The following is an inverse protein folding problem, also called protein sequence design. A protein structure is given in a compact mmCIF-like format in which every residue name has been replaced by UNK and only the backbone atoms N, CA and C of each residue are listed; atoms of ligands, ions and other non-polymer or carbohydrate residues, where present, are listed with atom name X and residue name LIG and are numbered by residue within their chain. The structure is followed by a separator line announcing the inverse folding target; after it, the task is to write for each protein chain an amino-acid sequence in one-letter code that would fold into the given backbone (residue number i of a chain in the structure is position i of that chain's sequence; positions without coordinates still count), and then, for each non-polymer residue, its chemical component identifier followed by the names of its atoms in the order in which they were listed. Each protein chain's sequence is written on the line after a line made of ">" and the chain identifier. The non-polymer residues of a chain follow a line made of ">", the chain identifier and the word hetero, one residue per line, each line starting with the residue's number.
data_IF_192852770462
#
_entry.id   IF_192852770462
#
_cell.length_a   1.000
_cell.length_b   1.000
_cell.length_c   1.000
_cell.angle_alpha   90.00
_cell.angle_beta   90.00
_cell.angle_gamma   90.00
#
_symmetry.space_group_name_H-M   'P 1'
#
loop_
_entity.id
_entity.type
_entity.pdbx_description
1 polymer ?
#
# COMPACT_ATOMS: atom_id res chain seq x y z
N UNK A 1 -4.73 14.06 -1.13
CA UNK A 1 -3.90 14.03 -2.36
C UNK A 1 -3.38 15.14 -2.72
N UNK A 2 -2.21 15.35 -2.42
CA UNK A 2 -1.39 16.24 -3.06
C UNK A 2 -1.01 16.08 -4.55
N UNK A 3 -1.93 15.14 -5.19
CA UNK A 3 -1.93 15.19 -6.85
C UNK A 3 -2.37 16.77 -7.83
N UNK A 4 -3.46 17.20 -7.27
CA UNK A 4 -3.78 18.16 -7.76
C UNK A 4 -3.18 19.49 -7.95
N UNK A 5 -2.37 19.48 -7.20
CA UNK A 5 -1.46 20.52 -6.63
C UNK A 5 0.15 20.45 -7.72
N UNK A 6 0.93 19.60 -7.92
CA UNK A 6 1.69 19.11 -8.35
C UNK A 6 1.60 18.97 -9.32
N UNK A 7 2.33 19.43 -10.47
CA UNK A 7 2.52 19.47 -12.05
C UNK A 7 3.15 18.15 -12.37
N UNK A 8 2.61 17.83 -13.74
CA UNK A 8 3.35 16.31 -14.32
C UNK A 8 5.16 16.67 -14.03
N UNK A 9 6.09 17.97 -14.50
CA UNK A 9 6.72 18.19 -14.62
C UNK A 9 7.78 18.03 -13.06
N UNK A 10 6.70 18.21 -11.81
CA UNK A 10 6.99 18.20 -10.28
C UNK A 10 7.42 16.73 -9.73
N UNK A 11 6.74 15.79 -10.61
CA UNK A 11 6.73 14.73 -10.47
C UNK A 11 7.56 13.59 -11.01
N UNK A 12 7.81 14.13 -12.53
CA UNK A 12 8.94 13.80 -13.37
C UNK A 12 10.36 14.11 -12.57
N UNK A 13 10.71 15.37 -11.81
CA UNK A 13 11.53 15.88 -11.76
C UNK A 13 12.01 14.93 -10.14
N UNK A 14 11.20 15.03 -9.23
CA UNK A 14 11.53 14.22 -8.27
C UNK A 14 11.70 13.10 -8.02
N UNK A 15 10.46 12.15 -9.18
CA UNK A 15 10.62 10.49 -8.81
C UNK A 15 11.57 10.21 -10.34
N UNK A 16 11.73 10.40 -11.56
CA UNK A 16 12.35 9.71 -12.27
C UNK A 16 13.93 10.60 -12.50
N UNK A 17 13.64 11.87 -12.46
CA UNK A 17 15.31 12.38 -12.25
C UNK A 17 15.71 12.26 -10.60
N UNK A 18 14.86 12.41 -10.14
CA UNK A 18 15.83 11.71 -8.29
C UNK A 18 16.04 10.36 -8.15
N UNK A 19 15.57 9.31 -8.78
CA UNK A 19 15.54 7.83 -9.41
C UNK A 19 16.73 7.81 -9.81
N UNK A 20 16.91 8.12 -11.19
CA UNK A 20 18.05 8.00 -11.68
C UNK A 20 19.48 8.41 -11.17
N UNK A 21 19.42 10.00 -11.03
CA UNK A 21 20.62 10.46 -9.90
C UNK A 21 20.89 9.28 -9.04
N UNK A 22 19.99 8.67 -7.53
CA UNK A 22 20.04 8.02 -7.39
C UNK A 22 20.64 6.91 -7.93
N UNK A 23 20.74 6.24 -8.53
CA UNK A 23 21.24 5.06 -9.37
C UNK A 23 22.65 5.46 -9.78
N UNK A 24 23.02 6.50 -10.37
CA UNK A 24 23.93 6.89 -10.68
C UNK A 24 25.16 6.96 -9.59
N UNK A 25 24.15 7.35 -8.32
CA UNK A 25 25.58 7.74 -7.20
C UNK A 25 25.48 6.30 -6.79
N UNK A 26 24.77 5.37 -6.55
CA UNK A 26 24.78 3.83 -6.50
C UNK A 26 25.33 3.67 -6.99
N UNK A 27 26.07 3.29 -8.60
CA UNK A 27 26.63 2.58 -9.03
C UNK A 27 27.96 3.79 -8.95
N UNK A 28 28.27 4.81 -8.73
CA UNK A 28 29.81 5.39 -8.53
C UNK A 28 30.36 4.77 -7.31
N UNK A 29 29.26 4.61 -6.22
CA UNK A 29 29.89 4.48 -5.14
C UNK A 29 29.88 2.33 -5.29
N UNK A 30 29.59 1.59 -6.09
CA UNK A 30 29.46 0.29 -6.10
C UNK A 30 28.69 -0.42 -5.58
N UNK A 31 27.71 -0.01 -4.97
CA UNK A 31 26.08 -0.04 -4.51
C UNK A 31 25.45 -0.87 -5.50
N UNK A 32 25.12 -1.87 -5.30
CA UNK A 32 24.46 -3.27 -5.92
C UNK A 32 23.00 -3.67 -5.52
N UNK A 33 23.07 -3.25 -3.99
CA UNK A 33 21.64 -3.55 -3.61
C UNK A 33 20.51 -2.93 -3.48
N UNK A 34 19.37 -2.45 -3.56
CA UNK A 34 18.57 -1.34 -3.82
C UNK A 34 17.18 -2.29 -3.18
N UNK A 35 16.28 -1.56 -2.34
CA UNK A 35 15.24 -1.52 -2.06
C UNK A 35 14.44 -0.09 -2.47
N UNK A 36 13.75 -0.14 -3.38
CA UNK A 36 13.15 0.68 -3.99
C UNK A 36 11.47 1.27 -3.75
N UNK A 37 11.32 2.41 -3.40
CA UNK A 37 9.56 2.88 -2.65
C UNK A 37 8.99 3.04 -4.28
N UNK A 38 8.68 1.99 -4.40
CA UNK A 38 7.48 2.26 -5.81
C UNK A 38 6.19 2.33 -4.96
N UNK A 39 4.74 2.01 -5.84
CA UNK A 39 3.99 2.50 -5.26
C UNK A 39 2.37 1.40 -6.75
N UNK A 40 1.30 1.18 -5.68
CA UNK A 40 -0.28 0.50 -6.34
C UNK A 40 -0.41 1.18 -7.59
N UNK A 41 0.20 2.60 -7.54
CA UNK A 41 -0.03 3.72 -8.55
C UNK A 41 0.51 3.29 -9.85
N UNK A 42 1.50 2.49 -9.69
CA UNK A 42 2.04 1.72 -11.32
C UNK A 42 0.40 1.14 -12.18
N UNK A 43 0.15 0.54 -11.54
CA UNK A 43 -1.19 -0.05 -12.48
C UNK A 43 -1.63 1.29 -13.26
N UNK A 44 -2.20 2.45 -12.56
CA UNK A 44 -3.12 3.42 -13.13
C UNK A 44 -1.19 4.56 -14.20
N UNK A 45 -0.51 3.60 -14.64
CA UNK A 45 0.70 3.81 -15.55
C UNK A 45 0.38 4.94 -16.33
N UNK A 46 -0.92 5.35 -17.00
CA UNK A 46 -1.16 6.69 -17.72
C UNK A 46 -1.43 8.30 -17.09
N UNK A 47 -1.52 7.92 -15.68
CA UNK A 47 -1.58 8.45 -15.05
C UNK A 47 -0.36 9.64 -14.59
N UNK A 48 -0.13 11.00 -14.35
CA UNK A 48 1.21 11.26 -13.55
C UNK A 48 1.90 11.15 -12.89
N UNK A 49 1.37 10.42 -12.00
CA UNK A 49 2.32 9.74 -10.38
C UNK A 49 2.40 8.10 -10.93
N UNK A 50 1.53 8.11 -11.57
CA UNK A 50 1.61 6.23 -11.87
C UNK A 50 3.04 6.34 -12.86
N UNK A 51 2.79 6.65 -13.41
CA UNK A 51 3.85 7.04 -14.98
C UNK A 51 5.12 6.99 -14.63
N UNK A 52 5.61 7.63 -13.06
CA UNK A 52 6.72 8.37 -12.71
C UNK A 52 7.20 6.64 -11.79
N UNK A 53 6.73 6.29 -11.47
CA UNK A 53 6.70 5.09 -10.71
C UNK A 53 7.07 3.99 -11.60
N UNK A 54 6.35 3.98 -13.12
CA UNK A 54 6.67 2.67 -13.82
C UNK A 54 7.86 3.05 -14.98
N UNK A 55 8.79 4.82 -14.63
CA UNK A 55 9.67 4.80 -15.60
C UNK A 55 10.67 4.32 -14.18
N UNK A 56 10.48 4.70 -12.66
CA UNK A 56 11.46 4.27 -12.18
C UNK A 56 11.72 3.00 -11.62
N UNK A 57 10.56 1.96 -12.08
CA UNK A 57 11.12 0.20 -12.25
C UNK A 57 11.86 0.06 -13.83
N UNK A 58 11.37 0.65 -14.27
CA UNK A 58 12.28 0.42 -15.92
C UNK A 58 13.89 0.55 -15.40
N UNK A 59 13.79 1.67 -15.15
CA UNK A 59 15.44 2.32 -14.49
C UNK A 59 16.03 0.90 -13.41
N UNK A 60 15.58 0.31 -12.26
CA UNK A 60 15.80 -0.58 -12.06
C UNK A 60 16.33 -1.50 -12.94
N UNK A 61 15.34 -2.36 -13.54
CA UNK A 61 15.83 -3.37 -14.47
C UNK A 61 16.90 -3.25 -15.97
N UNK A 62 17.30 -2.01 -16.21
CA UNK A 62 17.63 -1.23 -16.48
C UNK A 62 18.83 -1.56 -16.46
N UNK A 63 19.35 -0.90 -14.87
CA UNK A 63 20.51 -1.13 -14.18
C UNK A 63 20.91 -2.87 -13.43
N UNK A 64 19.61 -3.51 -12.95
CA UNK A 64 19.88 -4.99 -13.36
C UNK A 64 20.76 -5.67 -14.66
N UNK A 65 19.96 -5.26 -15.36
CA UNK A 65 20.24 -6.49 -16.38
C UNK A 65 22.05 -5.59 -17.36
N UNK A 66 22.51 -4.31 -16.94
CA UNK A 66 23.29 -3.53 -17.44
C UNK A 66 24.43 -3.38 -16.59
N UNK A 67 24.09 -2.99 -15.49
CA UNK A 67 25.09 -3.23 -14.34
C UNK A 67 24.98 -3.87 -12.92
N UNK A 68 24.27 -5.20 -12.86
CA UNK A 68 24.23 -6.45 -11.86
C UNK A 68 23.17 -5.78 -10.88
N UNK A 69 22.58 -4.57 -10.61
CA UNK A 69 21.94 -4.30 -9.43
C UNK A 69 20.79 -5.29 -9.12
N UNK A 70 21.13 -6.02 -7.66
CA UNK A 70 20.31 -6.54 -6.90
C UNK A 70 18.92 -5.78 -6.36
N UNK A 71 17.40 -5.75 -6.55
CA UNK A 71 16.66 -4.89 -5.63
C UNK A 71 15.07 -5.44 -5.57
N UNK A 72 14.77 -4.89 -4.66
CA UNK A 72 13.17 -5.28 -4.42
C UNK A 72 12.86 -3.86 -4.78
N UNK A 73 11.50 -3.90 -5.51
CA UNK A 73 10.47 -2.48 -5.67
C UNK A 73 9.19 -2.99 -4.87
N UNK A 74 9.15 -2.19 -3.69
CA UNK A 74 8.09 -2.50 -2.69
C UNK A 74 7.18 -1.49 -3.26
N UNK A 75 6.06 -2.01 -3.75
CA UNK A 75 4.55 -1.36 -4.16
C UNK A 75 3.88 -1.18 -2.75
N UNK A 76 3.64 -0.18 -2.24
CA UNK A 76 2.71 0.47 -1.08
C UNK A 76 1.19 0.81 -1.89
N UNK A 77 0.43 0.17 -0.97
CA UNK A 77 -0.67 1.05 -1.94
C UNK A 77 -1.28 2.01 -0.85
N UNK A 78 -2.39 2.74 -0.68
CA UNK A 78 -2.65 3.86 0.26
C UNK A 78 -2.56 3.92 1.83
N UNK A 79 -1.28 4.25 2.16
CA UNK A 79 -0.91 4.12 3.32
C UNK A 79 -0.68 5.30 3.92
N UNK A 80 -1.39 6.71 3.16
CA UNK A 80 -0.98 8.06 3.58
C UNK A 80 -2.34 8.47 4.09
N UNK A 81 -3.02 8.49 5.66
CA UNK A 81 -4.03 8.99 5.66
C UNK A 81 -4.17 10.44 5.77
N UNK A 82 -5.10 11.32 5.19
CA UNK A 82 -5.18 12.82 4.97
C UNK A 82 -5.81 13.92 5.51
N UNK A 83 -6.98 12.62 6.93
CA UNK A 83 -7.74 13.69 8.02
C UNK A 83 -7.66 13.08 9.26
N UNK A 84 -8.32 14.10 9.79
CA UNK A 84 -8.45 13.65 11.50
C UNK A 84 -9.53 12.67 11.62
N UNK A 85 -10.36 12.45 10.33
CA UNK A 85 -11.62 11.47 10.78
C UNK A 85 -10.80 9.77 11.00
N UNK A 86 -10.52 9.48 11.99
CA UNK A 86 -9.77 8.11 11.89
C UNK A 86 -10.35 7.46 11.34
N UNK A 87 -11.86 6.68 12.00
CA UNK A 87 -12.31 6.17 11.53
C UNK A 87 -13.01 5.56 9.90
N UNK A 88 -13.11 6.92 9.02
CA UNK A 88 -13.02 6.93 7.72
C UNK A 88 -11.85 6.92 6.75
N UNK A 89 -10.40 7.52 6.98
CA UNK A 89 -9.63 7.41 6.79
C UNK A 89 -9.06 6.58 6.85
N UNK A 90 -8.71 5.76 8.26
CA UNK A 90 -7.91 4.60 8.34
C UNK A 90 -8.70 3.56 8.24
N UNK A 91 -10.15 3.16 8.90
CA UNK A 91 -10.93 2.12 8.98
C UNK A 91 -11.34 2.04 7.73
N UNK A 92 -12.40 2.73 7.06
CA UNK A 92 -13.07 2.43 5.96
C UNK A 92 -11.81 1.82 4.45
N UNK A 93 -10.88 2.82 4.82
CA UNK A 93 -9.81 2.73 3.62
C UNK A 93 -9.36 1.10 3.04
N UNK A 94 -9.19 0.62 4.39
CA UNK A 94 -8.90 -0.66 4.76
C UNK A 94 -10.04 -1.73 4.21
N UNK A 95 -10.92 -1.50 3.46
CA UNK A 95 -11.86 -2.13 2.56
C UNK A 95 -11.53 -1.86 0.98
N UNK A 96 -11.03 -0.59 0.41
CA UNK A 96 -10.61 -0.10 -0.46
C UNK A 96 -9.22 0.06 -0.89
N UNK A 97 -8.21 -1.43 -0.39
CA UNK A 97 -7.12 -1.52 -0.72
C UNK A 97 -6.21 -0.55 -0.36
N UNK A 98 -6.33 0.35 0.78
CA UNK A 98 -5.34 0.68 1.89
C UNK A 98 -4.77 -0.23 2.65
N UNK A 99 -3.68 0.07 3.10
CA UNK A 99 -2.87 -0.67 3.99
C UNK A 99 -2.21 0.07 5.55
N UNK A 100 -1.93 -0.55 5.86
CA UNK A 100 -1.34 -0.39 7.43
C UNK A 100 -0.23 -0.02 7.26
N UNK A 101 0.18 0.97 7.81
CA UNK A 101 1.51 2.13 7.84
C UNK A 101 3.26 1.38 8.26
N UNK A 102 2.10 0.87 9.28
CA UNK A 102 3.66 -0.47 10.22
C UNK A 102 3.20 -1.46 9.18
N UNK A 103 2.80 -1.82 8.44
CA UNK A 103 2.78 -3.28 7.50
C UNK A 103 3.81 -2.80 6.80
N UNK A 104 3.67 -1.45 6.02
CA UNK A 104 4.70 -0.93 4.58
C UNK A 104 6.13 -0.64 5.40
N UNK A 105 6.54 -0.50 6.84
CA UNK A 105 7.19 -0.62 7.16
C UNK A 105 8.22 -2.26 7.40
N UNK A 106 7.01 -2.72 7.75
CA UNK A 106 7.39 -4.23 8.17
C UNK A 106 7.59 -5.33 6.90
N UNK A 107 7.36 -4.70 5.92
CA UNK A 107 7.99 -5.31 4.35
C UNK A 107 9.07 -4.34 4.16
N UNK A 108 9.75 -3.60 4.55
CA UNK A 108 10.96 -2.88 4.25
C UNK A 108 12.39 -4.21 4.72
N UNK A 109 12.14 -4.60 6.10
CA UNK A 109 13.15 -5.15 6.39
C UNK A 109 13.07 -6.30 5.87
N UNK A 110 12.13 -6.91 5.60
CA UNK A 110 12.68 -8.29 4.37
C UNK A 110 12.55 -8.08 3.43
N UNK A 111 12.36 -6.97 2.28
CA UNK A 111 13.04 -6.31 1.05
C UNK A 111 14.27 -6.62 1.40
N UNK A 112 14.89 -5.88 2.36
CA UNK A 112 16.31 -5.75 2.57
C UNK A 112 16.91 -7.20 2.53
N UNK A 113 16.57 -7.92 3.58
CA UNK A 113 17.28 -8.75 3.81
C UNK A 113 17.08 -9.85 2.58
N UNK A 114 16.17 -9.93 2.07
CA UNK A 114 16.19 -10.15 0.69
C UNK A 114 17.04 -10.27 -0.40
N UNK A 115 17.47 -9.16 -0.70
CA UNK A 115 18.67 -8.62 -1.91
C UNK A 115 20.35 -8.52 -0.62
N UNK A 116 19.62 -8.88 0.32
CA UNK A 116 21.20 -8.94 0.82
C UNK A 116 22.10 -10.43 1.07
N UNK A 117 20.51 -11.54 0.70
CA UNK A 117 20.66 -13.12 0.36
C UNK A 117 20.70 -13.71 -0.77
N UNK A 118 20.31 -12.90 -2.13
CA UNK A 118 20.46 -12.71 -3.50
C UNK A 118 20.95 -12.09 -4.38
N UNK A 119 22.52 -12.15 -4.71
CA UNK A 119 22.96 -11.43 -5.42
C UNK A 119 22.23 -10.89 -6.76
N UNK A 120 20.93 -11.13 -7.28
CA UNK A 120 20.75 -11.52 -8.55
C UNK A 120 18.84 -10.93 -8.47
N UNK A 121 18.94 -11.07 -6.97
CA UNK A 121 17.19 -10.32 -7.19
C UNK A 121 16.85 -9.56 -8.13
N UNK A 122 15.36 -10.01 -8.76
CA UNK A 122 14.77 -8.56 -9.62
C UNK A 122 12.97 -8.98 -9.11
N UNK A 123 12.71 -8.40 -7.76
CA UNK A 123 11.87 -8.80 -7.07
C UNK A 123 10.52 -7.52 -6.96
N UNK A 124 8.97 -7.71 -7.50
CA UNK A 124 8.00 -6.63 -7.72
C UNK A 124 7.43 -7.04 -6.25
N UNK A 125 7.46 -6.41 -4.92
CA UNK A 125 6.43 -6.60 -3.89
C UNK A 125 5.50 -5.79 -3.34
N UNK A 126 4.20 -6.67 -3.73
CA UNK A 126 3.12 -5.50 -3.36
C UNK A 126 2.84 -5.08 -1.54
N UNK A 127 3.36 -4.47 -1.30
CA UNK A 127 3.10 -4.31 0.09
C UNK A 127 1.88 -3.76 0.73
N UNK A 128 0.66 -4.39 0.12
CA UNK A 128 -0.72 -4.25 0.24
C UNK A 128 -0.90 -5.19 2.04
N UNK A 129 -1.96 -4.84 2.59
CA UNK A 129 -2.64 -5.36 3.95
C UNK A 129 -2.97 -7.11 3.20
N UNK A 130 -3.57 -7.94 4.17
CA UNK A 130 -4.07 -9.27 4.06
C UNK A 130 -5.08 -8.88 3.19
N UNK A 131 -5.53 -10.07 2.24
CA UNK A 131 -6.90 -10.46 1.47
C UNK A 131 -7.73 -11.67 2.53
N UNK A 132 -8.12 -10.33 3.40
CA UNK A 132 -9.33 -11.44 4.55
C UNK A 132 -10.67 -11.35 4.18
N UNK A 133 -11.24 -11.75 3.03
CA UNK A 133 -12.47 -11.99 2.38
C UNK A 133 -11.87 -12.08 1.28
N UNK A 134 -12.59 -12.92 0.23
CA UNK A 134 -12.63 -13.68 -1.03
C UNK A 134 -14.47 -12.71 -2.03
N UNK A 135 -13.72 -12.98 -3.47
CA UNK A 135 -14.84 -12.24 -4.29
C UNK A 135 -15.85 -12.63 -4.47
N UNK A 136 -15.82 -13.90 -4.01
CA UNK A 136 -17.48 -14.81 -3.89
C UNK A 136 -18.88 -14.10 -2.29
N UNK A 137 -17.70 -13.44 -1.59
CA UNK A 137 -18.08 -13.21 -0.39
C UNK A 137 -18.35 -11.44 -0.54
N UNK A 138 -17.92 -10.97 -1.78
CA UNK A 138 -18.18 -9.60 -2.30
C UNK A 138 -19.94 -9.58 -3.25
N UNK A 139 -20.10 -10.76 -3.61
CA UNK A 139 -21.04 -10.54 -4.81
C UNK A 139 -22.03 -10.30 -3.88
N UNK A 140 -23.22 -9.10 -4.82
CA UNK A 140 -23.92 -9.02 -4.59
C UNK A 140 -24.02 -7.66 -3.73
N UNK A 141 -22.47 -7.12 -3.13
CA UNK A 141 -22.50 -6.10 -2.02
C UNK A 141 -23.37 -4.96 -2.22
N UNK A 142 -23.61 -4.38 -3.04
CA UNK A 142 -24.54 -3.67 -3.61
C UNK A 142 -25.81 -3.50 -2.91
N UNK A 143 -26.02 -4.47 -2.61
CA UNK A 143 -27.90 -5.10 -2.76
C UNK A 143 -28.27 -4.91 -0.82
N UNK A 144 -26.68 -5.56 0.17
CA UNK A 144 -26.76 -5.32 1.32
C UNK A 144 -25.32 -4.81 2.07
N UNK A 145 -24.72 -4.15 2.03
CA UNK A 145 -23.38 -3.84 1.79
C UNK A 145 -23.10 -4.15 3.65
N UNK A 146 -23.86 -3.57 4.24
CA UNK A 146 -24.03 -4.15 5.83
C UNK A 146 -24.26 -5.19 6.45
N UNK A 147 -24.92 -6.22 5.92
CA UNK A 147 -24.84 -7.40 5.87
C UNK A 147 -23.82 -8.27 5.57
N UNK A 148 -23.34 -8.06 4.23
CA UNK A 148 -22.27 -8.35 3.46
C UNK A 148 -21.25 -8.05 4.91
N UNK A 149 -20.53 -7.05 5.58
CA UNK A 149 -19.90 -6.29 6.10
C UNK A 149 -19.72 -7.52 7.55
N UNK A 150 -20.81 -7.52 7.76
CA UNK A 150 -21.74 -8.32 9.21
C UNK A 150 -21.12 -9.84 9.27
N UNK A 151 -21.19 -10.15 8.21
CA UNK A 151 -20.24 -12.07 7.81
C UNK A 151 -19.23 -11.71 8.09
N UNK A 152 -18.68 -11.22 7.11
CA UNK A 152 -17.18 -11.52 6.84
C UNK A 152 -16.45 -10.96 8.38
N UNK A 153 -16.90 -9.75 9.10
CA UNK A 153 -16.67 -9.22 10.47
C UNK A 153 -18.23 -9.18 11.37
N UNK A 154 -18.01 -10.03 12.26
CA UNK A 154 -18.76 -9.80 13.28
C UNK A 154 -18.94 -8.30 13.60
N UNK A 155 -19.97 -8.00 14.37
CA UNK A 155 -20.01 -6.81 15.19
C UNK A 155 -19.87 -5.54 13.81
N UNK A 156 -19.56 -5.77 12.68
CA UNK A 156 -19.43 -4.47 11.68
C UNK A 156 -20.42 -3.69 11.42
N UNK A 157 -21.83 -4.40 12.15
CA UNK A 157 -22.84 -3.71 11.66
C UNK A 157 -23.30 -2.47 12.81
N UNK A 158 -22.92 -3.04 13.99
CA UNK A 158 -22.87 -2.11 14.80
C UNK A 158 -21.94 -0.80 14.86
N UNK A 159 -20.64 -1.51 14.06
CA UNK A 159 -19.83 -0.22 14.32
C UNK A 159 -20.33 0.82 12.85
N UNK A 160 -21.14 0.04 11.89
CA UNK A 160 -21.24 1.17 10.90
C UNK A 160 -22.47 2.34 11.20
N UNK A 161 -23.70 1.50 11.98
CA UNK A 161 -24.51 2.53 13.15
C UNK A 161 -23.70 3.52 13.77
N UNK A 162 -23.27 3.27 14.56
CA UNK A 162 -22.55 3.90 15.51
C UNK A 162 -21.43 4.72 15.35
N UNK A 163 -20.67 4.67 14.05
CA UNK A 163 -19.27 5.54 13.59
C UNK A 163 -19.28 6.07 12.10
N UNK A 164 -20.67 5.61 11.92
CA UNK A 164 -21.55 6.15 10.39
C UNK A 164 -20.54 6.04 9.14
N UNK A 165 -19.93 4.60 9.51
CA UNK A 165 -18.78 3.97 8.17
C UNK A 165 -19.25 4.66 7.02
N UNK A 166 -18.64 5.03 5.90
CA UNK A 166 -19.19 4.89 4.62
C UNK A 166 -18.55 4.15 4.29
N UNK A 167 -19.15 2.52 3.54
CA UNK A 167 -19.12 1.28 3.23
C UNK A 167 -19.51 0.93 2.14
N UNK A 168 -20.29 2.10 1.12
CA UNK A 168 -20.99 2.30 0.37
C UNK A 168 -20.79 1.77 -1.33
N UNK A 169 -19.42 1.68 -1.61
CA UNK A 169 -18.72 1.09 -2.14
C UNK A 169 -18.13 -0.04 -2.13
N UNK A 170 -18.15 -0.88 -3.30
CA UNK A 170 -17.63 -2.61 -2.86
C UNK A 170 -16.50 -2.49 -2.36
N UNK A 171 -15.76 -3.41 -1.07
CA UNK A 171 -14.65 -3.78 -0.76
C UNK A 171 -13.45 -4.08 -2.00
N UNK A 172 -12.20 -4.53 -1.95
CA UNK A 172 -11.72 -4.46 -3.56
C UNK A 172 -10.43 -5.57 -2.63
N UNK A 173 -10.14 -6.48 -3.55
CA UNK A 173 -8.99 -7.53 -3.51
C UNK A 173 -7.97 -6.88 -4.11
N UNK A 174 -6.75 -7.06 -2.89
CA UNK A 174 -4.84 -6.39 -3.28
C UNK A 174 -4.21 -7.32 -3.84
N UNK A 175 -3.10 -7.18 -5.26
CA UNK A 175 -2.38 -8.10 -5.31
C UNK A 175 -1.36 -8.70 -3.94
N UNK A 176 -1.08 -9.32 -4.07
CA UNK A 176 -0.27 -10.18 -3.22
C UNK A 176 1.39 -10.65 -4.13
N UNK A 177 1.67 -10.36 -4.94
CA UNK A 177 3.28 -10.66 -5.57
C UNK A 177 4.32 -10.49 -4.70
N UNK A 178 5.25 -11.34 -4.54
CA UNK A 178 6.63 -11.07 -4.09
C UNK A 178 6.38 -11.47 -2.64
N UNK A 179 5.51 -11.90 -1.91
CA UNK A 179 5.60 -12.18 -0.37
C UNK A 179 5.93 -13.16 0.25
N UNK A 180 6.11 -14.29 -0.80
CA UNK A 180 6.35 -15.47 -0.80
C UNK A 180 7.66 -15.41 -0.55
N UNK A 181 8.53 -14.55 -1.55
CA UNK A 181 9.67 -14.64 -2.33
C UNK A 181 10.64 -13.96 -1.33
N UNK A 182 9.54 -12.64 -0.79
CA UNK A 182 10.30 -11.67 0.70
C UNK A 182 9.78 -11.55 1.75
N UNK A 183 9.20 -13.20 1.84
CA UNK A 183 8.53 -13.25 3.39
C UNK A 183 7.68 -12.69 3.88
N UNK A 184 7.24 -11.19 3.46
CA UNK A 184 6.49 -10.10 3.82
C UNK A 184 5.16 -10.81 4.22
N UNK A 185 4.45 -10.45 5.57
CA UNK A 185 3.36 -10.92 5.73
C UNK A 185 2.41 -10.00 6.74
N UNK A 186 1.94 -9.64 6.51
CA UNK A 186 0.97 -8.06 6.99
C UNK A 186 -0.26 -8.77 7.70
N UNK A 187 -0.56 -7.94 8.93
CA UNK A 187 -1.43 -8.32 9.63
C UNK A 187 -2.45 -7.50 9.44
N UNK A 188 -2.00 -6.16 9.32
CA UNK A 188 -3.47 -5.22 10.06
C UNK A 188 -4.13 -5.10 8.47
N UNK A 189 -6.04 -5.41 9.37
CA UNK A 189 -6.90 -5.15 8.10
C UNK A 189 -8.41 -4.74 8.65
N UNK A 190 -9.17 -4.49 7.99
CA UNK A 190 -10.42 -4.04 8.46
C UNK A 190 -10.96 -4.72 9.61
N UNK A 191 -10.47 -5.71 10.06
CA UNK A 191 -11.08 -6.49 11.19
C UNK A 191 -10.43 -6.50 12.93
N UNK A 192 -8.96 -6.25 12.20
CA UNK A 192 -7.88 -6.04 13.62
C UNK A 192 -8.47 -4.17 13.63
N UNK A 193 -8.52 -3.38 12.86
CA UNK A 193 -9.47 -1.98 13.02
C UNK A 193 -10.33 -1.93 13.42
N UNK A 194 -11.72 -3.03 13.69
CA UNK A 194 -12.91 -2.92 13.51
C UNK A 194 -13.09 -3.80 15.40
N UNK A 195 -12.13 -4.43 15.59
CA UNK A 195 -11.61 -4.70 17.15
C UNK A 195 -11.23 -3.50 17.88
N UNK A 196 -10.57 -3.05 17.41
CA UNK A 196 -9.69 -1.85 18.40
C UNK A 196 -10.88 -0.31 18.22
N UNK A 197 -11.93 -0.53 16.53
CA UNK A 197 -12.91 0.58 17.30
C UNK A 197 -13.96 0.32 18.18
N UNK A 198 -14.28 -1.06 17.79
CA UNK A 198 -15.58 -1.22 19.01
C UNK A 198 -14.89 -1.28 20.58
N UNK A 199 -13.96 -0.89 21.05
CA UNK A 199 -13.47 -0.42 22.29
C UNK A 199 -13.33 0.76 22.66
N UNK A 200 -13.74 1.74 21.76
CA UNK A 200 -13.43 3.26 21.51
C UNK A 200 -15.03 3.68 21.79
N UNK A 201 -15.29 5.02 22.30
CA UNK A 201 -15.82 6.16 21.97
C UNK A 201 -16.03 6.89 20.77
N UNK A 202 -17.19 7.01 19.78
CA UNK A 202 -16.84 7.80 19.03
C UNK A 202 -16.79 9.49 18.72
N UNK A 203 -16.33 10.30 19.81
CA UNK A 203 -15.85 11.59 19.49
C UNK A 203 -13.91 11.26 19.70
N UNK A 204 -13.90 9.93 20.54
CA UNK A 204 -12.45 9.69 20.77
C UNK A 204 -11.59 9.13 19.66
N UNK A 205 -12.75 8.53 19.03
CA UNK A 205 -12.39 7.87 17.95
C UNK A 205 -12.30 8.56 16.38
N UNK A 206 -12.87 9.35 16.53
CA UNK A 206 -13.17 10.53 15.49
C UNK A 206 -12.05 12.04 15.69
N UNK A 207 -11.23 11.64 16.81
CA UNK A 207 -10.37 12.51 17.15
C UNK A 207 -8.72 11.97 16.99
N UNK A 208 -8.23 10.22 17.11
CA UNK A 208 -7.28 9.95 16.93
C UNK A 208 -6.86 10.49 15.96
N UNK A 209 -5.38 10.56 15.99
CA UNK A 209 -4.51 10.69 14.78
C UNK A 209 -3.86 9.71 14.15
N UNK A 210 -4.95 9.90 13.11
CA UNK A 210 -4.07 8.78 12.39
C UNK A 210 -2.89 8.02 11.98
N UNK A 211 -2.66 6.90 12.48
CA UNK A 211 -0.96 6.53 12.10
C UNK A 211 -0.20 7.33 11.62
N UNK A 212 0.13 8.19 11.82
CA UNK A 212 0.67 9.20 10.95
C UNK A 212 0.83 9.71 9.83
#
# INVERSE_FOLDING_TARGET
>A
MHSSTRTEADFWRLNVDGTFWALQAARANQVRRCVFLSSQSWHGHYEKYGFTKRVGEELLAYHHAQHGLSYVAVRPHDLTPWSDDWPQRYGVRLLHGGVDRDDVLDAVSPAIDHVMRADDAEVVLDATRPNVFTADQLEGWEEDPVGHLERIFPGAAAAVERYDLDIARRPQLVPDGGRVETGYAPTRHFGTFLQRLLTMDPEEARNLPCPY
#
